data_IF_817534483540
#
_entry.id   IF_817534483540
#
_cell.length_a   1.000
_cell.length_b   1.000
_cell.length_c   1.000
_cell.angle_alpha   90.00
_cell.angle_beta   90.00
_cell.angle_gamma   90.00
#
_symmetry.space_group_name_H-M   'P 1'
#
loop_
_entity.id
_entity.type
_entity.pdbx_description
1 polymer ?
#
# COMPACT_ATOMS: atom_id res chain seq x y z
N UNK A 1 13.87 5.46 21.16
CA UNK A 1 14.77 5.39 19.66
C UNK A 1 13.69 5.02 18.35
N UNK A 2 13.71 5.66 17.35
CA UNK A 2 13.04 6.02 16.38
C UNK A 2 12.41 4.45 15.65
N UNK A 3 11.63 3.76 15.89
CA UNK A 3 11.35 2.37 15.04
C UNK A 3 12.06 2.60 13.59
N UNK A 4 12.88 1.37 13.12
CA UNK A 4 13.49 1.86 11.89
C UNK A 4 11.95 1.95 10.91
N UNK A 5 12.41 2.40 9.58
CA UNK A 5 11.24 3.05 8.78
C UNK A 5 11.24 1.33 7.97
N UNK A 6 9.77 0.83 7.85
CA UNK A 6 9.44 -0.28 7.34
C UNK A 6 8.32 0.20 5.84
N UNK A 7 8.98 -0.52 4.98
CA UNK A 7 8.32 -0.71 3.68
C UNK A 7 7.31 -1.65 3.14
N UNK A 8 6.48 -1.79 2.49
CA UNK A 8 5.40 -3.12 1.89
C UNK A 8 5.48 -3.21 0.18
N UNK A 9 7.20 -3.45 0.34
CA UNK A 9 7.57 -3.79 -1.36
C UNK A 9 7.05 -5.05 -2.18
N UNK A 10 7.54 -6.56 -0.71
CA UNK A 10 6.64 -7.61 -1.53
C UNK A 10 6.73 -8.38 -0.06
N UNK A 11 6.07 -9.26 -0.08
CA UNK A 11 5.32 -10.35 0.96
C UNK A 11 6.43 -11.13 1.90
N UNK A 12 7.69 -11.02 0.93
CA UNK A 12 8.81 -11.83 1.28
C UNK A 12 9.98 -11.03 2.08
N UNK A 13 9.64 -9.79 2.67
CA UNK A 13 10.26 -8.91 3.27
C UNK A 13 9.40 -9.17 4.75
N UNK A 14 8.59 -9.76 4.90
CA UNK A 14 7.79 -10.21 6.25
C UNK A 14 7.44 -11.60 6.63
N UNK A 15 7.86 -11.68 7.85
CA UNK A 15 7.52 -13.13 8.18
C UNK A 15 6.37 -13.56 8.23
N UNK A 16 6.37 -14.95 8.41
CA UNK A 16 4.80 -15.04 7.96
C UNK A 16 4.04 -14.96 9.61
N UNK A 17 4.15 -14.98 10.83
CA UNK A 17 3.79 -14.22 11.85
C UNK A 17 3.14 -13.47 11.81
N UNK A 18 3.86 -11.97 10.77
CA UNK A 18 3.64 -10.83 10.59
C UNK A 18 2.32 -10.87 9.70
N UNK A 19 2.45 -11.36 8.40
CA UNK A 19 1.24 -11.87 7.35
C UNK A 19 0.41 -12.50 8.21
N UNK A 20 0.19 -13.69 8.89
CA UNK A 20 -0.88 -13.57 9.85
C UNK A 20 -1.40 -13.09 10.52
N UNK A 21 -0.85 -12.20 10.92
CA UNK A 21 -1.63 -10.40 11.74
C UNK A 21 -2.12 -9.48 10.32
N UNK A 22 -0.82 -9.24 9.46
CA UNK A 22 -1.72 -8.49 8.37
C UNK A 22 -3.02 -9.21 8.00
N UNK A 23 -3.27 -10.38 8.37
CA UNK A 23 -4.56 -11.54 7.44
C UNK A 23 -5.86 -11.35 8.78
N UNK A 24 -5.28 -11.46 10.29
CA UNK A 24 -6.67 -10.48 10.64
C UNK A 24 -6.93 -9.84 11.29
N UNK A 25 -6.07 -8.87 10.85
CA UNK A 25 -6.21 -7.15 10.64
C UNK A 25 -7.39 -6.77 9.46
N UNK A 26 -7.14 -7.36 8.46
CA UNK A 26 -7.86 -7.57 7.16
C UNK A 26 -9.52 -8.09 7.59
N UNK A 27 -9.42 -9.05 7.84
CA UNK A 27 -10.83 -9.84 8.69
C UNK A 27 -11.33 -8.50 9.66
N UNK A 28 -10.95 -8.16 10.89
CA UNK A 28 -11.38 -7.40 11.61
C UNK A 28 -11.83 -6.12 11.08
N UNK A 29 -11.46 -5.36 10.13
CA UNK A 29 -11.51 -4.37 9.08
C UNK A 29 -12.82 -4.68 8.42
N UNK A 30 -12.42 -5.39 8.30
CA UNK A 30 -13.48 -6.30 6.80
C UNK A 30 -14.83 -6.10 7.41
N UNK A 31 -14.76 -6.79 8.96
CA UNK A 31 -16.03 -7.11 9.76
C UNK A 31 -16.48 -5.95 10.06
N UNK A 32 -15.98 -4.82 11.16
CA UNK A 32 -16.18 -3.55 11.24
C UNK A 32 -16.78 -2.94 10.08
N UNK A 33 -16.25 -2.86 8.75
CA UNK A 33 -16.65 -2.10 7.42
C UNK A 33 -18.40 -2.43 7.71
N UNK A 34 -18.47 -4.00 7.56
CA UNK A 34 -19.96 -4.52 6.97
C UNK A 34 -21.12 -4.13 7.73
N UNK A 35 -20.67 -3.97 9.50
CA UNK A 35 -21.72 -3.14 9.89
C UNK A 35 -21.72 -1.35 10.04
N UNK A 36 -20.74 -0.78 9.55
CA UNK A 36 -20.65 0.74 9.31
C UNK A 36 -19.99 0.92 10.87
N UNK A 37 -18.98 0.60 11.47
CA UNK A 37 -18.26 0.60 12.91
C UNK A 37 -16.52 0.86 12.04
N UNK A 38 -16.45 1.24 11.43
CA UNK A 38 -15.11 1.36 10.33
C UNK A 38 -14.22 2.43 11.54
N UNK A 39 -12.97 1.52 12.48
CA UNK A 39 -12.56 2.60 13.20
C UNK A 39 -11.36 3.67 12.20
N UNK A 40 -11.55 4.60 12.83
CA UNK A 40 -10.54 6.31 12.10
C UNK A 40 -9.25 5.87 12.45
N UNK A 41 -8.20 4.99 12.26
CA UNK A 41 -6.93 4.19 12.54
C UNK A 41 -5.91 5.75 12.27
N UNK A 42 -6.56 5.54 10.76
CA UNK A 42 -5.58 6.81 9.77
C UNK A 42 -6.21 8.30 10.52
N UNK A 43 -6.73 8.70 10.81
CA UNK A 43 -7.39 10.31 11.24
C UNK A 43 -6.19 11.22 11.23
N UNK A 44 -6.36 11.77 10.12
CA UNK A 44 -5.25 13.27 9.94
C UNK A 44 -4.25 12.69 9.02
N UNK A 45 -4.14 11.22 8.54
CA UNK A 45 -3.03 10.69 7.77
C UNK A 45 -3.15 10.94 6.45
N UNK A 46 -2.12 11.15 5.67
CA UNK A 46 -1.95 11.54 3.94
C UNK A 46 -1.51 10.49 3.19
N UNK A 47 -2.05 10.13 2.03
CA UNK A 47 -1.45 9.44 1.79
C UNK A 47 -1.13 9.75 -0.15
N UNK A 48 -0.27 9.53 -0.72
CA UNK A 48 0.70 10.17 -2.01
C UNK A 48 0.69 8.93 -2.85
N UNK A 49 -0.55 8.98 -3.49
CA UNK A 49 -0.96 8.20 -4.36
C UNK A 49 0.10 8.36 -5.67
N UNK A 50 1.66 7.65 -6.02
CA UNK A 50 1.77 7.68 -7.41
C UNK A 50 2.06 6.54 -8.63
N UNK A 51 1.35 7.07 -9.28
CA UNK A 51 1.00 6.37 -10.78
C UNK A 51 1.50 6.66 -11.93
N UNK A 52 2.83 5.88 -12.96
CA UNK A 52 2.89 6.11 -14.19
C UNK A 52 1.60 5.38 -15.13
N UNK A 53 1.09 4.33 -14.37
CA UNK A 53 -0.22 3.99 -15.50
C UNK A 53 -1.62 4.10 -15.10
N UNK A 54 -2.43 4.92 -15.63
CA UNK A 54 -3.79 4.65 -14.90
C UNK A 54 -4.42 3.63 -14.56
N UNK A 55 -5.26 3.04 -13.19
CA UNK A 55 -5.40 2.24 -12.76
C UNK A 55 -6.86 2.66 -12.07
N UNK A 56 -8.09 1.71 -12.16
CA UNK A 56 -9.14 2.21 -11.82
C UNK A 56 -9.45 1.54 -10.24
N UNK A 57 -9.22 0.54 -10.04
CA UNK A 57 -9.41 -0.03 -8.82
C UNK A 57 -7.95 0.03 -7.82
N UNK A 58 -7.27 -0.16 -8.38
CA UNK A 58 -6.37 0.77 -7.16
C UNK A 58 -6.30 1.60 -6.55
N UNK A 59 -6.45 2.59 -7.49
CA UNK A 59 -6.56 4.24 -7.10
C UNK A 59 -7.94 4.15 -6.19
N UNK A 60 -9.21 3.72 -6.59
CA UNK A 60 -10.58 3.66 -5.96
C UNK A 60 -10.73 2.93 -4.75
N UNK A 61 -9.54 1.75 -4.17
CA UNK A 61 -9.71 0.98 -3.04
C UNK A 61 -8.58 1.98 -2.42
N UNK A 62 -7.42 2.44 -2.33
CA UNK A 62 -6.85 3.26 -1.77
C UNK A 62 -7.82 4.71 -1.48
N UNK A 63 -7.70 5.48 -2.38
CA UNK A 63 -9.33 6.64 -1.74
C UNK A 63 -10.10 6.15 -0.91
N UNK A 64 -10.60 5.10 -1.01
CA UNK A 64 -12.00 4.61 -0.06
C UNK A 64 -11.49 4.43 1.15
N UNK A 65 -10.41 3.23 1.07
CA UNK A 65 -9.82 2.66 2.76
C UNK A 65 -9.14 4.42 3.37
N UNK A 66 -8.27 4.95 2.56
CA UNK A 66 -7.92 6.03 3.41
C UNK A 66 -8.86 6.72 4.10
N UNK A 67 -10.57 7.51 3.20
CA UNK A 67 -11.44 7.86 3.96
C UNK A 67 -12.24 7.33 4.73
N UNK A 68 -12.62 5.68 4.57
CA UNK A 68 -13.37 5.31 5.88
C UNK A 68 -12.49 5.08 6.55
N UNK A 69 -10.99 5.02 7.00
CA UNK A 69 -10.06 4.84 7.86
C UNK A 69 -9.78 6.37 8.75
N UNK A 70 -10.41 7.27 8.14
CA UNK A 70 -10.12 8.94 8.61
C UNK A 70 -9.12 9.54 8.25
N UNK A 71 -8.54 8.89 7.33
CA UNK A 71 -7.07 9.66 6.68
C UNK A 71 -7.59 10.31 4.87
N UNK A 72 -6.41 11.09 4.38
CA UNK A 72 -7.09 11.16 2.83
C UNK A 72 -5.83 10.93 1.76
N UNK A 73 -6.16 10.49 0.65
CA UNK A 73 -5.39 10.18 -0.42
C UNK A 73 -5.45 11.25 -1.15
N UNK A 74 -4.19 11.20 -2.07
CA UNK A 74 -3.67 12.40 -3.12
C UNK A 74 -3.01 11.62 -4.21
N UNK A 75 -4.37 11.89 -5.57
CA UNK A 75 -3.89 10.69 -6.54
C UNK A 75 -2.87 11.77 -7.78
N UNK A 76 -1.94 11.54 -7.31
CA UNK A 76 -1.04 11.82 -8.79
C UNK A 76 -1.08 11.17 -10.05
N UNK A 77 -1.83 11.56 -10.86
CA UNK A 77 -1.82 11.28 -11.75
C UNK A 77 -1.09 11.15 -13.25
N UNK A 78 -0.21 10.06 -14.04
CA UNK A 78 0.36 9.56 -14.99
C UNK A 78 0.49 11.19 -15.46
N UNK A 79 1.82 12.03 -16.32
CA UNK A 79 2.11 12.99 -16.61
C UNK A 79 1.46 13.98 -15.64
N UNK A 80 1.38 14.13 -14.51
CA UNK A 80 1.00 15.30 -13.74
C UNK A 80 2.58 15.45 -12.80
N UNK A 81 3.45 14.55 -12.16
CA UNK A 81 4.58 14.72 -11.76
C UNK A 81 5.22 14.07 -12.98
N UNK A 82 6.39 14.60 -12.65
CA UNK A 82 7.56 14.30 -14.01
C UNK A 82 8.43 13.02 -13.77
N UNK A 83 8.18 12.30 -12.59
CA UNK A 83 9.17 11.33 -12.02
C UNK A 83 10.06 10.48 -13.04
N UNK A 84 11.41 10.70 -13.05
CA UNK A 84 12.32 10.55 -13.70
C UNK A 84 12.40 10.76 -14.97
N UNK A 85 11.95 11.97 -15.15
CA UNK A 85 11.84 13.05 -16.76
C UNK A 85 12.74 14.48 -16.27
N UNK A 86 11.84 15.05 -16.01
CA UNK A 86 12.16 16.54 -15.32
C UNK A 86 12.88 16.46 -13.80
N UNK A 87 12.30 15.87 -13.42
CA UNK A 87 12.32 15.75 -12.05
C UNK A 87 13.39 13.99 -11.33
N UNK A 88 14.17 14.00 -10.88
CA UNK A 88 14.84 12.76 -10.18
C UNK A 88 13.38 11.69 -9.23
N UNK A 89 13.43 10.79 -9.08
CA UNK A 89 12.97 10.23 -8.47
C UNK A 89 13.68 10.03 -6.96
N UNK A 90 14.81 10.31 -6.45
CA UNK A 90 15.06 11.25 -5.43
C UNK A 90 14.49 12.34 -5.28
N UNK A 91 14.36 13.13 -5.85
CA UNK A 91 14.24 14.64 -5.63
C UNK A 91 12.64 14.67 -5.09
N UNK A 92 11.82 13.47 -5.85
CA UNK A 92 10.14 13.25 -5.73
C UNK A 92 10.22 12.45 -4.61
N UNK A 93 10.50 11.78 -3.92
CA UNK A 93 10.67 10.70 -3.19
C UNK A 93 10.99 11.95 -1.74
N UNK A 94 12.19 12.66 -1.94
CA UNK A 94 12.59 13.65 -0.91
C UNK A 94 11.36 14.78 -0.64
N UNK A 95 10.74 15.56 -1.45
CA UNK A 95 9.85 16.40 -1.86
C UNK A 95 8.37 15.66 -0.76
N UNK A 96 7.85 14.72 -1.97
CA UNK A 96 6.89 14.37 -1.31
C UNK A 96 6.59 13.95 0.25
N UNK A 97 7.67 12.86 0.73
CA UNK A 97 7.79 12.40 2.03
C UNK A 97 7.87 13.58 3.33
N UNK A 98 7.74 14.75 2.92
CA UNK A 98 7.65 16.06 3.56
C UNK A 98 6.58 16.33 3.79
N UNK A 99 5.38 16.30 2.53
CA UNK A 99 4.18 16.45 2.48
C UNK A 99 2.97 14.79 2.79
N UNK A 100 3.96 14.50 2.67
CA UNK A 100 2.57 12.69 2.84
C UNK A 100 3.40 11.91 4.29
N UNK A 101 2.44 11.28 4.65
CA UNK A 101 2.70 10.16 6.00
C UNK A 101 3.50 8.73 5.41
N UNK A 102 2.36 8.38 4.09
CA UNK A 102 3.02 7.46 3.40
C UNK A 102 2.94 7.58 1.90
N UNK A 103 3.64 6.47 1.25
CA UNK A 103 3.48 7.03 -0.30
C UNK A 103 3.09 5.48 -1.04
N UNK A 104 2.14 5.46 -1.76
CA UNK A 104 2.19 4.38 -2.76
C UNK A 104 2.23 4.45 -3.96
N UNK A 105 3.09 3.51 -4.60
CA UNK A 105 3.31 3.76 -5.98
C UNK A 105 3.35 2.55 -7.02
N UNK A 106 2.57 3.06 -7.65
CA UNK A 106 2.26 1.94 -9.21
C UNK A 106 2.96 2.32 -10.48
N UNK A 107 4.13 1.20 -10.49
CA UNK A 107 4.63 2.17 -11.50
C UNK A 107 5.60 0.81 -12.57
N UNK A 108 5.96 1.58 -13.79
CA UNK A 108 5.95 0.49 -15.09
C UNK A 108 7.29 -0.58 -14.35
N UNK A 109 8.28 -0.07 -13.69
CA UNK A 109 9.47 -0.68 -13.59
C UNK A 109 9.42 -0.97 -12.12
N UNK A 110 9.83 -2.05 -11.47
CA UNK A 110 10.00 -2.23 -10.07
C UNK A 110 11.45 -1.21 -9.13
N UNK A 111 12.16 -0.98 -10.59
CA UNK A 111 13.80 -0.28 -9.64
C UNK A 111 13.16 1.19 -9.47
N UNK A 112 12.22 1.84 -9.93
CA UNK A 112 11.28 2.71 -9.57
C UNK A 112 11.03 3.03 -7.97
N UNK A 113 10.35 1.62 -7.73
CA UNK A 113 9.90 1.71 -6.47
C UNK A 113 11.04 1.45 -5.78
N UNK A 114 11.86 0.69 -5.66
CA UNK A 114 13.22 0.70 -4.98
C UNK A 114 14.01 2.09 -5.08
N UNK A 115 14.03 2.76 -5.87
CA UNK A 115 14.94 3.78 -5.84
C UNK A 115 13.83 4.96 -5.21
N UNK A 116 12.59 5.26 -5.21
CA UNK A 116 11.24 5.96 -4.23
C UNK A 116 12.06 5.35 -3.08
N UNK A 117 12.03 4.43 -2.45
CA UNK A 117 12.25 3.46 -1.27
C UNK A 117 13.68 4.00 -0.55
N UNK A 118 14.82 4.22 -1.18
CA UNK A 118 15.88 4.52 -0.80
C UNK A 118 15.80 5.99 -0.53
N UNK A 119 15.03 6.13 -1.11
CA UNK A 119 15.40 8.65 -0.60
C UNK A 119 13.92 8.84 -0.30
N UNK A 120 12.97 8.18 0.40
CA UNK A 120 11.86 8.47 1.34
C UNK A 120 11.97 8.31 2.37
N UNK A 121 11.45 9.28 3.45
CA UNK A 121 12.02 8.86 4.88
C UNK A 121 10.42 9.08 5.45
N UNK A 122 9.25 8.89 4.66
CA UNK A 122 8.12 7.83 4.56
C UNK A 122 7.88 6.24 4.47
N UNK A 123 6.86 5.58 4.93
CA UNK A 123 6.58 4.34 4.17
C UNK A 123 6.35 4.03 3.10
N UNK A 124 7.09 3.29 2.20
CA UNK A 124 6.37 3.18 0.88
C UNK A 124 6.28 2.24 0.48
N UNK A 125 4.62 1.53 -0.21
CA UNK A 125 3.92 0.66 -0.61
C UNK A 125 3.88 0.32 -2.09
N UNK A 126 4.23 -0.49 -2.25
CA UNK A 126 4.02 -1.06 -3.90
C UNK A 126 3.04 -1.39 -4.12
N UNK A 127 2.20 -0.78 -5.08
CA UNK A 127 1.07 -0.19 -6.00
C UNK A 127 0.66 -1.58 -6.95
N UNK A 128 1.84 -1.79 -7.43
CA UNK A 128 2.20 -2.75 -8.55
C UNK A 128 3.38 -2.74 -9.58
N UNK A 129 4.39 -3.39 -10.11
CA UNK A 129 5.60 -3.31 -10.95
C UNK A 129 5.36 -4.00 -11.97
N UNK A 130 6.38 -4.59 -12.76
CA UNK A 130 6.69 -5.29 -13.45
C UNK A 130 7.17 -6.91 -12.93
N UNK A 131 7.52 -6.68 -11.81
CA UNK A 131 7.95 -7.72 -11.13
C UNK A 131 6.76 -8.63 -10.24
N UNK A 132 6.32 -7.54 -8.95
CA UNK A 132 5.43 -7.88 -8.13
C UNK A 132 4.19 -7.63 -7.85
N UNK A 133 2.78 -7.67 -7.65
CA UNK A 133 2.13 -7.46 -6.57
C UNK A 133 1.57 -7.25 -5.04
N UNK A 134 2.43 -7.18 -4.53
CA UNK A 134 2.14 -7.67 -3.02
C UNK A 134 0.92 -7.23 -2.79
N UNK A 135 0.51 -6.32 -2.54
CA UNK A 135 -1.08 -5.48 -2.18
C UNK A 135 -2.36 -6.87 -2.70
N UNK A 136 -1.79 -7.37 -3.91
CA UNK A 136 -2.83 -8.44 -4.61
C UNK A 136 -2.88 -9.58 -3.83
N UNK A 137 -1.60 -9.71 -3.80
CA UNK A 137 -1.42 -11.24 -3.43
C UNK A 137 -1.84 -11.35 -1.62
N UNK A 138 -1.78 -10.24 -0.99
CA UNK A 138 -2.46 -10.39 0.34
C UNK A 138 -3.79 -10.48 -0.24
N UNK A 139 -4.49 -9.87 -0.52
CA UNK A 139 -6.06 -9.88 -1.04
C UNK A 139 -6.63 -11.38 -1.86
N UNK A 140 -5.42 -11.71 -2.37
CA UNK A 140 -6.25 -13.20 -3.01
C UNK A 140 -5.92 -14.22 -2.12
N UNK A 141 -4.62 -14.19 -0.94
CA UNK A 141 -4.51 -15.41 -0.18
C UNK A 141 -5.73 -14.90 1.03
N UNK A 142 -6.19 -13.61 1.21
CA UNK A 142 -7.04 -13.89 1.80
C UNK A 142 -8.90 -13.84 1.85
N UNK A 143 -8.58 -13.95 0.10
CA UNK A 143 -10.22 -14.61 -0.15
C UNK A 143 -10.42 -15.90 -0.47
N UNK A 144 -9.28 -16.52 -0.91
CA UNK A 144 -8.75 -17.75 -0.88
C UNK A 144 -9.02 -18.93 0.61
N UNK A 145 -9.05 -18.16 1.60
CA UNK A 145 -9.05 -18.37 3.49
C UNK A 145 -10.91 -18.24 3.39
N UNK A 146 -11.48 -17.12 2.90
CA UNK A 146 -12.81 -16.64 3.45
C UNK A 146 -13.52 -18.13 2.19
N UNK A 147 -13.10 -18.62 1.23
CA UNK A 147 -14.19 -18.92 0.27
C UNK A 147 -13.64 -20.58 0.56
N UNK A 148 -11.87 -20.94 0.50
CA UNK A 148 -11.86 -22.16 -0.23
C UNK A 148 -11.36 -22.98 1.14
N UNK A 149 -11.00 -21.98 1.94
CA UNK A 149 -10.57 -23.05 3.28
C UNK A 149 -10.83 -22.51 4.70
N UNK A 150 -12.27 -22.35 4.98
CA UNK A 150 -13.15 -21.99 5.73
C UNK A 150 -13.13 -22.41 7.22
N UNK A 151 -12.11 -23.71 7.36
CA UNK A 151 -12.10 -24.88 8.90
C UNK A 151 -10.72 -24.98 8.49
N UNK A 152 -9.72 -24.35 7.50
CA UNK A 152 -8.40 -24.70 7.46
C UNK A 152 -7.84 -23.40 7.78
N UNK A 153 -6.46 -23.89 8.53
CA UNK A 153 -5.16 -22.68 8.52
C UNK A 153 -4.77 -22.34 7.60
N UNK A 154 -3.77 -21.30 6.96
CA UNK A 154 -3.12 -20.97 5.78
C UNK A 154 -1.75 -21.83 6.00
N UNK A 155 -1.64 -22.71 7.01
CA UNK A 155 -0.88 -23.78 7.08
C UNK A 155 -1.46 -24.64 6.53
N UNK A 156 -2.67 -25.57 6.12
CA UNK A 156 -2.79 -26.13 5.00
C UNK A 156 -2.88 -25.92 3.39
N UNK A 157 -2.24 -24.49 3.32
CA UNK A 157 -1.82 -24.24 2.01
C UNK A 157 -0.57 -24.86 1.62
#
# INVERSE_FOLDING_TARGET
MSAALRHFIDTQDFSREELLRIMELIRLLKEADKVGACPRLLQGASLGMIFEEPSTRTRVSFEVAMTKLGGHALYLRPGEIHLGKRESIRDTAEVISRMVDVIEARTLKHKTVLDLVANATVPVMNGLTDYNHPTQVVCDVFTMMEHKLPDKSLTDL
#
